data_IF_606227661826
#
_entry.id   IF_606227661826
#
_cell.length_a   1.000
_cell.length_b   1.000
_cell.length_c   1.000
_cell.angle_alpha   90.00
_cell.angle_beta   90.00
_cell.angle_gamma   90.00
#
_symmetry.space_group_name_H-M   'P 1'
#
loop_
_entity.id
_entity.type
_entity.pdbx_description
1 polymer ?
#
# COMPACT_ATOMS: atom_id res chain seq x y z
N UNK A 1 -7.15 13.25 13.79
CA UNK A 1 -5.82 13.39 12.23
C UNK A 1 -6.41 14.00 11.02
N UNK A 2 -6.27 14.07 9.74
CA UNK A 2 -6.15 14.55 8.91
C UNK A 2 -7.13 12.73 8.45
N UNK A 3 -6.10 11.93 8.33
CA UNK A 3 -5.90 10.71 7.40
C UNK A 3 -6.50 9.59 8.44
N UNK A 4 -7.28 8.98 7.66
CA UNK A 4 -7.42 7.80 8.41
C UNK A 4 -6.63 6.18 7.61
N UNK A 5 -5.65 5.93 7.85
CA UNK A 5 -5.14 5.35 7.22
C UNK A 5 -4.48 3.63 7.66
N UNK A 6 -4.81 2.99 6.47
CA UNK A 6 -4.59 1.61 6.55
C UNK A 6 -3.72 0.80 5.58
N UNK A 7 -3.50 -0.64 5.97
CA UNK A 7 -3.35 -1.58 4.60
C UNK A 7 -3.88 -3.04 4.72
N UNK A 8 -3.76 -3.42 3.24
CA UNK A 8 -4.74 -4.61 2.93
C UNK A 8 -3.42 -5.18 1.60
N UNK A 9 -4.04 -6.57 1.82
CA UNK A 9 -3.57 -7.67 0.79
C UNK A 9 -4.37 -7.75 -0.37
N UNK A 10 -3.71 -8.28 -1.68
CA UNK A 10 -4.49 -8.41 -2.58
C UNK A 10 -5.07 -10.19 -2.50
N UNK A 11 -4.13 -10.92 -1.94
CA UNK A 11 -4.05 -12.57 -1.64
C UNK A 11 -4.11 -13.07 -0.43
N UNK A 12 -4.75 -14.00 -0.19
CA UNK A 12 -4.59 -14.26 1.08
C UNK A 12 -3.71 -15.46 1.12
N UNK A 13 -2.06 -15.06 0.64
CA UNK A 13 -0.99 -16.12 1.03
C UNK A 13 -0.45 -15.91 2.83
N UNK A 14 -0.74 -14.95 3.08
CA UNK A 14 -0.87 -14.36 4.78
C UNK A 14 -1.66 -14.53 5.31
N UNK A 15 -2.58 -15.09 5.24
CA UNK A 15 -3.33 -14.97 6.10
C UNK A 15 -3.87 -16.96 6.30
N UNK A 16 -4.28 -17.12 7.50
CA UNK A 16 -4.16 -18.56 7.91
C UNK A 16 -5.51 -18.75 8.67
N UNK A 17 -6.54 -18.82 8.89
CA UNK A 17 -7.82 -19.66 9.53
C UNK A 17 -8.04 -17.81 9.81
N UNK A 18 -8.17 -17.02 8.67
CA UNK A 18 -8.50 -15.80 9.09
C UNK A 18 -7.99 -14.99 9.94
N UNK A 19 -6.72 -15.04 10.43
CA UNK A 19 -5.78 -14.85 10.93
C UNK A 19 -4.49 -14.74 10.49
N UNK A 20 -4.22 -12.98 10.11
CA UNK A 20 -3.14 -12.59 9.19
C UNK A 20 -1.52 -12.85 9.94
N UNK A 21 -0.70 -12.56 8.77
CA UNK A 21 0.61 -13.03 9.59
C UNK A 21 1.28 -11.75 9.69
N UNK A 22 2.39 -11.56 11.21
CA UNK A 22 2.42 -10.13 11.44
C UNK A 22 3.79 -9.82 10.43
N UNK A 23 4.20 -8.78 9.86
CA UNK A 23 5.37 -8.16 8.93
C UNK A 23 6.70 -8.61 9.08
N UNK A 24 7.09 -9.66 8.04
CA UNK A 24 7.86 -10.51 7.32
C UNK A 24 8.95 -9.28 8.21
N UNK A 25 9.74 -10.59 8.86
CA UNK A 25 10.94 -9.60 9.68
C UNK A 25 11.98 -9.13 8.96
N UNK A 26 12.48 -9.28 7.60
CA UNK A 26 13.67 -8.11 6.94
C UNK A 26 13.16 -6.76 6.95
N UNK A 27 11.17 -6.65 6.67
CA UNK A 27 10.69 -5.46 6.46
C UNK A 27 10.64 -5.02 7.73
N UNK A 28 10.59 -6.00 8.54
CA UNK A 28 10.61 -4.84 10.05
C UNK A 28 11.54 -4.64 10.52
N UNK A 29 12.43 -5.23 9.93
CA UNK A 29 13.95 -4.78 10.53
C UNK A 29 14.22 -3.20 9.37
N UNK A 30 13.99 -3.32 8.14
CA UNK A 30 13.76 -2.01 7.40
C UNK A 30 13.38 -0.91 8.36
N UNK A 31 11.74 -1.10 8.63
CA UNK A 31 11.19 -0.46 9.19
C UNK A 31 11.83 0.43 10.39
N UNK A 32 12.40 -0.41 11.54
CA UNK A 32 13.62 -0.15 12.42
C UNK A 32 14.52 0.48 12.53
N UNK A 33 14.88 0.62 11.23
CA UNK A 33 16.01 1.12 10.97
C UNK A 33 15.40 3.07 10.59
N UNK A 34 14.45 2.82 10.47
CA UNK A 34 13.97 4.15 10.31
C UNK A 34 13.11 4.68 11.40
N UNK A 35 13.27 3.85 12.84
CA UNK A 35 12.66 4.29 13.96
C UNK A 35 10.43 3.88 13.75
N UNK A 36 10.55 3.62 12.67
CA UNK A 36 9.03 2.77 12.93
C UNK A 36 9.24 1.65 13.15
N UNK A 37 7.76 1.30 14.16
CA UNK A 37 7.21 0.21 14.63
C UNK A 37 5.82 -0.19 13.78
N UNK A 38 6.36 -1.62 13.79
CA UNK A 38 5.08 -2.49 13.15
C UNK A 38 4.13 -3.15 14.43
N UNK A 39 4.50 -3.25 15.08
CA UNK A 39 4.13 -3.99 16.34
C UNK A 39 2.59 -4.39 16.39
N UNK A 40 2.41 -5.62 16.38
CA UNK A 40 0.95 -5.91 16.26
C UNK A 40 0.39 -5.54 14.76
N UNK A 41 0.41 -5.46 14.09
CA UNK A 41 0.41 -4.85 12.43
C UNK A 41 -0.23 -6.38 11.29
N UNK A 42 -0.91 -6.90 11.12
CA UNK A 42 -1.13 -7.89 11.08
C UNK A 42 -1.94 -8.09 9.22
N UNK A 43 -1.79 -8.95 8.06
CA UNK A 43 -2.07 -8.91 7.13
C UNK A 43 -3.65 -9.28 7.42
N UNK A 44 -4.62 -8.14 6.25
CA UNK A 44 -5.77 -7.94 6.09
C UNK A 44 -5.96 -8.61 4.94
N UNK A 45 -7.11 -8.99 4.14
CA UNK A 45 -7.72 -8.84 3.27
C UNK A 45 -8.48 -7.99 2.55
N UNK A 46 -8.01 -7.26 1.11
CA UNK A 46 -8.85 -5.91 0.38
C UNK A 46 -10.18 -6.68 0.29
N UNK A 47 -11.25 -5.92 0.60
CA UNK A 47 -12.66 -6.57 -0.13
C UNK A 47 -13.44 -5.55 -0.37
N UNK A 48 -14.31 -5.77 -1.25
CA UNK A 48 -15.18 -5.38 -2.08
C UNK A 48 -15.44 -4.51 -0.81
N UNK A 49 -16.01 -4.29 -0.01
CA UNK A 49 -16.45 -3.12 0.83
C UNK A 49 -15.83 -2.15 1.33
N UNK A 50 -14.30 -2.16 0.82
CA UNK A 50 -13.19 -1.10 1.30
C UNK A 50 -13.75 -0.25 -0.06
N UNK A 51 -14.00 -0.22 -0.90
CA UNK A 51 -14.63 0.71 -2.39
C UNK A 51 -14.75 1.54 -1.69
N UNK A 52 -16.06 1.36 -0.85
CA UNK A 52 -16.79 2.77 -0.16
C UNK A 52 -16.07 3.19 1.45
N UNK A 53 -15.18 2.55 1.81
CA UNK A 53 -14.79 3.13 2.71
C UNK A 53 -13.86 4.12 2.72
N UNK A 54 -12.93 3.76 1.65
CA UNK A 54 -11.81 4.81 1.67
C UNK A 54 -11.77 5.45 -0.01
N UNK A 55 -11.07 6.65 0.49
CA UNK A 55 -11.26 7.69 -0.76
C UNK A 55 -10.16 7.47 -1.94
N UNK A 56 -9.08 6.81 -1.39
CA UNK A 56 -8.07 6.26 -1.87
C UNK A 56 -7.59 5.05 -1.63
N UNK A 57 -7.47 4.00 -3.08
CA UNK A 57 -6.95 2.25 -2.61
C UNK A 57 -5.91 2.63 -3.70
N UNK A 58 -4.69 2.39 -2.75
CA UNK A 58 -3.33 2.28 -3.71
C UNK A 58 -2.53 1.36 -3.93
N UNK A 59 -2.36 0.63 -4.90
CA UNK A 59 -1.40 -0.52 -5.04
C UNK A 59 0.05 -0.28 -5.28
N UNK A 60 0.73 -1.06 -5.11
CA UNK A 60 2.49 -1.16 -5.44
C UNK A 60 2.76 -0.92 -6.62
N UNK A 61 2.19 -2.29 -7.44
CA UNK A 61 2.67 -2.34 -8.35
C UNK A 61 1.77 -2.80 -9.95
N UNK A 62 1.40 -3.19 -10.96
CA UNK A 62 0.41 -3.23 -11.55
C UNK A 62 -0.25 -4.76 -11.27
N UNK A 63 0.85 -5.97 -10.39
CA UNK A 63 -0.14 -7.00 -10.36
C UNK A 63 -0.69 -6.59 -9.23
N UNK A 64 -0.24 -5.87 -8.34
CA UNK A 64 -1.35 -5.31 -7.14
C UNK A 64 -2.54 -4.58 -8.02
N UNK A 65 -2.49 -3.86 -8.50
CA UNK A 65 -3.50 -2.89 -9.39
C UNK A 65 -4.62 -4.36 -10.17
N UNK A 66 -4.20 -5.15 -10.91
CA UNK A 66 -4.80 -6.12 -11.31
C UNK A 66 -5.76 -7.04 -10.49
N UNK A 67 -5.33 -7.55 -9.26
CA UNK A 67 -5.76 -7.78 -8.09
C UNK A 67 -6.36 -7.07 -7.44
N UNK A 68 -6.34 -5.84 -7.26
CA UNK A 68 -7.36 -5.00 -6.78
C UNK A 68 -8.34 -4.95 -7.35
N UNK A 69 -8.61 -4.21 -9.06
CA UNK A 69 -9.65 -4.07 -9.56
C UNK A 69 -10.84 -5.53 -9.92
N UNK A 70 -9.73 -7.28 -9.43
CA UNK A 70 -10.61 -8.25 -9.58
C UNK A 70 -11.75 -8.26 -8.48
N UNK A 71 -11.03 -8.04 -7.21
CA UNK A 71 -11.65 -8.41 -6.34
C UNK A 71 -13.02 -6.95 -6.02
N UNK A 72 -12.13 -5.98 -6.49
CA UNK A 72 -13.74 -4.50 -6.61
C UNK A 72 -14.24 -4.23 -7.57
N UNK A 73 -14.12 -5.24 -8.59
CA UNK A 73 -14.89 -5.37 -9.56
C UNK A 73 -14.70 -4.14 -10.67
N UNK A 74 -14.93 -3.14 -10.25
CA UNK A 74 -15.11 -1.95 -11.13
C UNK A 74 -14.31 -0.78 -9.93
N UNK A 75 -13.80 0.56 -10.70
CA UNK A 75 -13.43 1.80 -10.21
C UNK A 75 -14.37 2.96 -10.75
N UNK A 76 -15.68 3.17 -10.28
CA UNK A 76 -16.86 4.07 -11.12
C UNK A 76 -16.26 5.30 -10.73
N UNK A 77 -15.52 5.51 -9.83
CA UNK A 77 -15.31 7.13 -8.75
C UNK A 77 -13.51 7.15 -9.08
N UNK A 78 -12.19 6.39 -9.99
CA UNK A 78 -11.37 6.63 -9.84
C UNK A 78 -10.15 6.73 -8.66
N UNK A 79 -10.81 5.88 -7.68
CA UNK A 79 -10.38 5.37 -6.83
C UNK A 79 -8.64 4.81 -6.35
N UNK A 80 -8.87 3.66 -7.24
CA UNK A 80 -7.79 2.71 -7.74
C UNK A 80 -6.78 3.54 -8.39
N UNK A 81 -5.53 3.83 -7.88
CA UNK A 81 -4.08 4.16 -8.91
C UNK A 81 -3.10 3.37 -8.13
N UNK A 82 -1.73 3.35 -8.30
CA UNK A 82 -0.48 3.00 -7.78
C UNK A 82 0.06 4.34 -7.54
N UNK A 83 0.45 3.98 -6.39
CA UNK A 83 1.33 4.69 -5.29
C UNK A 83 2.32 5.77 -5.87
N UNK A 84 2.91 5.49 -6.90
CA UNK A 84 3.85 5.54 -7.34
C UNK A 84 3.68 6.67 -8.82
N UNK A 85 2.10 6.84 -9.10
CA UNK A 85 1.53 7.12 -10.18
C UNK A 85 1.63 8.95 -9.80
N UNK A 86 1.32 9.64 -8.36
CA UNK A 86 1.64 10.75 -7.85
C UNK A 86 3.49 11.26 -7.71
N UNK A 87 4.05 10.26 -8.10
CA UNK A 87 5.39 10.56 -8.20
C UNK A 87 6.25 11.48 -9.92
N UNK A 88 6.82 12.19 -9.88
CA UNK A 88 7.23 12.79 -10.70
C UNK A 88 7.80 11.63 -11.78
N UNK A 89 8.54 10.54 -11.10
CA UNK A 89 8.88 9.08 -12.23
C UNK A 89 8.00 8.12 -11.96
N UNK A 90 6.40 8.13 -12.44
CA UNK A 90 5.61 6.92 -12.54
C UNK A 90 6.52 5.57 -12.49
N UNK A 91 6.27 4.77 -11.92
CA UNK A 91 6.71 3.32 -11.84
C UNK A 91 6.18 2.61 -10.50
N UNK A 92 6.08 1.07 -10.57
CA UNK A 92 6.00 0.15 -9.73
C UNK A 92 6.84 0.05 -8.76
N UNK A 93 6.58 -0.67 -7.81
CA UNK A 93 7.62 -0.69 -6.81
C UNK A 93 8.05 -1.82 -6.55
N UNK A 94 9.10 -2.50 -6.60
CA UNK A 94 9.25 -3.68 -6.79
C UNK A 94 8.91 -4.44 -5.19
N UNK A 95 8.55 -5.79 -5.45
CA UNK A 95 8.40 -6.33 -4.42
C UNK A 95 9.46 -7.04 -3.80
N UNK A 96 9.59 -6.85 -2.46
CA UNK A 96 11.50 -6.87 -1.87
C UNK A 96 11.28 -8.79 -1.52
N UNK A 97 10.47 -9.11 -1.39
CA UNK A 97 10.41 -10.57 -1.40
C UNK A 97 11.31 -11.69 -2.60
N UNK A 98 11.17 -10.75 -3.47
CA UNK A 98 11.55 -11.48 -5.01
C UNK A 98 13.00 -10.48 -5.00
N UNK A 99 13.40 -9.65 -4.80
CA UNK A 99 14.18 -8.92 -5.10
C UNK A 99 15.15 -8.75 -3.86
N UNK A 100 14.89 -9.00 -2.23
CA UNK A 100 15.66 -8.95 -1.51
C UNK A 100 15.66 -7.32 -1.32
N UNK A 101 15.66 -6.29 -2.08
CA UNK A 101 15.87 -4.69 -1.74
C UNK A 101 14.84 -3.94 -0.90
N UNK A 102 14.76 -4.15 0.23
CA UNK A 102 14.20 -3.80 1.59
C UNK A 102 14.22 -2.57 2.04
N UNK A 103 15.54 -2.19 1.48
CA UNK A 103 15.96 -0.25 1.28
C UNK A 103 14.95 0.53 0.28
N UNK A 104 15.38 -0.31 -1.00
CA UNK A 104 15.09 0.24 -2.27
C UNK A 104 13.28 0.12 -2.21
N UNK A 105 12.76 -0.63 -1.93
CA UNK A 105 11.27 -0.45 -1.72
C UNK A 105 10.82 0.44 -0.28
N UNK A 106 11.83 0.31 0.68
CA UNK A 106 11.31 1.49 1.74
C UNK A 106 11.52 3.45 1.24
N UNK A 107 12.19 3.20 0.18
CA UNK A 107 13.04 4.84 -0.22
C UNK A 107 11.67 4.68 -1.30
N UNK A 108 11.35 3.89 -2.26
CA UNK A 108 10.45 4.19 -3.27
C UNK A 108 8.97 4.77 -2.56
N UNK A 109 9.03 3.88 -1.59
CA UNK A 109 7.81 4.24 -0.59
C UNK A 109 7.27 5.73 -0.41
N UNK A 110 8.39 5.68 0.51
CA UNK A 110 8.32 7.10 0.85
C UNK A 110 8.21 8.45 -0.32
N UNK A 111 8.92 8.11 -1.12
CA UNK A 111 9.16 8.81 -2.65
C UNK A 111 7.39 9.01 -3.10
N UNK A 112 7.07 7.94 -3.08
CA UNK A 112 5.23 8.18 -3.17
C UNK A 112 4.09 8.23 -2.43
N UNK A 113 4.61 8.12 -0.60
CA UNK A 113 3.88 8.55 0.10
C UNK A 113 3.96 10.44 0.12
N UNK A 114 5.52 11.01 -0.21
CA UNK A 114 5.49 12.64 -0.06
C UNK A 114 5.16 13.00 -1.23
N UNK A 115 4.77 12.35 -2.25
CA UNK A 115 4.18 12.86 -3.34
C UNK A 115 2.73 12.67 -3.94
N UNK A 116 1.95 11.47 -3.18
CA UNK A 116 0.99 11.83 -2.83
C UNK A 116 0.35 12.83 -1.54
N UNK A 117 1.22 13.24 -0.64
CA UNK A 117 0.73 14.04 0.12
C UNK A 117 0.54 15.31 -0.76
N UNK A 118 1.79 15.51 -1.24
CA UNK A 118 2.03 16.97 -2.34
C UNK A 118 0.41 16.86 -3.18
N UNK A 119 0.68 15.80 -3.88
CA UNK A 119 -0.97 15.99 -4.25
C UNK A 119 -2.31 16.36 -3.53
N UNK A 120 -2.55 15.59 -2.47
CA UNK A 120 -3.94 16.35 -1.68
C UNK A 120 -3.82 17.67 -0.92
N UNK A 121 -2.48 17.90 -0.76
CA UNK A 121 -2.19 19.53 -0.67
C UNK A 121 -2.78 20.14 -1.89
N UNK A 122 -2.45 20.55 -2.86
CA UNK A 122 -2.31 20.50 -4.09
C UNK A 122 -3.90 20.67 -4.40
N UNK A 123 -4.63 19.69 -4.42
CA UNK A 123 -6.44 19.76 -4.36
C UNK A 123 -6.81 20.32 -3.19
N UNK A 124 -6.13 21.03 -2.00
CA UNK A 124 -6.98 21.35 -0.98
C UNK A 124 -7.70 20.13 0.15
N UNK A 125 -7.45 19.20 0.05
CA UNK A 125 -7.72 17.92 0.46
C UNK A 125 -7.57 18.01 1.93
N UNK A 126 -6.38 18.60 2.27
CA UNK A 126 -5.79 19.21 3.78
C UNK A 126 -6.21 20.25 4.24
#
# INVERSE_FOLDING_TARGET
DQFYIASAATSTEEIWNGIGNPVYPPAREELARHGISCKGKRAVQLTKADYDKYDYILGMDHWNLKNMLRILKADPEGKVKLLLDYSDNPRDIADPWYTGGFDVTYSDVVEGCEAFLRYLQNIKKL
#
